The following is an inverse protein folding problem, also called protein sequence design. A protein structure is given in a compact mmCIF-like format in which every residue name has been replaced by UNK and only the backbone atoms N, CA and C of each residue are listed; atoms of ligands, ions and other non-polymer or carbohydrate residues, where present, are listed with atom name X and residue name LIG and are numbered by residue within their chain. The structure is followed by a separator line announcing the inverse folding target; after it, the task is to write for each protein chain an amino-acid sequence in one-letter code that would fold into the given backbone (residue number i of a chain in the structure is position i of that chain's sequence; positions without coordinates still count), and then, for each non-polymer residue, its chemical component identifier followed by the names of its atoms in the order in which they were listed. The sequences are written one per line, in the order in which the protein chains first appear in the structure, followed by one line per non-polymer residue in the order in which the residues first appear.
data_IF_992523921590
#
_entry.id   IF_992523921590
#
_cell.length_a   1.000
_cell.length_b   1.000
_cell.length_c   1.000
_cell.angle_alpha   90.00
_cell.angle_beta   90.00
_cell.angle_gamma   90.00
#
_symmetry.space_group_name_H-M   'P 1'
#
loop_
_entity.id
_entity.type
_entity.pdbx_description
1 polymer ?
#
# COMPACT_ATOMS: atom_id res chain seq x y z
N UNK A 1 17.45 17.45 2.00
CA UNK A 1 16.06 17.67 1.91
C UNK A 1 15.32 17.52 3.40
N UNK A 2 14.57 18.30 3.89
CA UNK A 2 14.25 18.15 5.40
C UNK A 2 13.10 17.05 5.34
N UNK A 3 12.87 16.22 5.91
CA UNK A 3 11.75 15.41 5.71
C UNK A 3 10.10 15.69 5.50
N UNK A 4 10.21 16.85 5.61
CA UNK A 4 8.96 17.58 5.14
C UNK A 4 8.97 18.21 3.33
N UNK A 5 10.46 18.44 3.12
CA UNK A 5 10.64 18.42 1.58
C UNK A 5 10.82 17.06 0.62
N UNK A 6 10.72 16.04 1.33
CA UNK A 6 10.67 14.67 0.83
C UNK A 6 9.14 13.86 0.57
N UNK A 7 8.41 14.62 1.37
CA UNK A 7 6.99 14.21 1.78
C UNK A 7 6.56 14.80 0.45
N UNK A 8 6.69 16.13 0.35
CA UNK A 8 6.31 17.23 -1.48
C UNK A 8 7.27 16.33 -2.93
N UNK A 9 7.89 16.26 -2.28
CA UNK A 9 8.75 15.95 -3.80
C UNK A 9 7.92 14.26 -4.22
N UNK A 10 7.29 13.78 -3.44
CA UNK A 10 7.01 12.40 -2.78
C UNK A 10 5.40 12.26 -3.59
N UNK A 11 4.62 13.11 -3.09
CA UNK A 11 3.34 13.62 -3.37
C UNK A 11 3.30 13.76 -4.62
N UNK A 12 4.06 14.99 -4.75
CA UNK A 12 4.19 15.55 -6.85
C UNK A 12 4.56 14.71 -7.43
N UNK A 13 5.57 13.25 -7.06
CA UNK A 13 5.91 12.35 -8.09
C UNK A 13 4.83 11.45 -7.92
N UNK A 14 3.97 10.83 -7.29
CA UNK A 14 2.60 10.14 -7.19
C UNK A 14 1.93 10.48 -7.95
N UNK A 15 1.30 11.74 -8.28
CA UNK A 15 0.36 12.78 -8.60
C UNK A 15 1.05 12.70 -10.35
N UNK A 16 2.15 12.74 -10.22
CA UNK A 16 2.23 13.43 -11.99
C UNK A 16 2.52 11.48 -12.28
N UNK A 17 2.57 10.46 -11.99
CA UNK A 17 2.56 9.41 -11.71
C UNK A 17 1.14 8.54 -11.98
N UNK A 18 0.41 8.84 -11.39
CA UNK A 18 -1.32 9.07 -11.29
C UNK A 18 -1.63 9.33 -12.61
N UNK A 19 -1.36 10.74 -13.03
CA UNK A 19 -2.15 11.06 -14.32
C UNK A 19 -1.41 10.40 -15.43
N UNK A 20 -0.39 10.47 -15.57
CA UNK A 20 0.35 9.73 -16.66
C UNK A 20 -0.01 8.19 -16.63
N UNK A 21 0.16 7.27 -15.94
CA UNK A 21 -0.45 5.85 -15.90
C UNK A 21 -2.54 6.31 -16.15
N UNK A 22 -2.68 6.66 -15.04
CA UNK A 22 -4.46 6.94 -15.65
C UNK A 22 -4.82 6.80 -17.01
N UNK A 23 -4.05 8.40 -17.69
CA UNK A 23 -4.06 8.67 -18.89
C UNK A 23 -3.93 7.30 -19.99
N UNK A 24 -2.41 6.71 -19.82
CA UNK A 24 -2.64 5.46 -20.32
C UNK A 24 -3.57 4.17 -20.19
N UNK A 25 -4.22 3.97 -18.62
CA UNK A 25 -5.11 2.82 -19.06
C UNK A 25 -6.25 3.27 -19.46
N UNK A 26 -6.63 4.58 -19.04
CA UNK A 26 -7.98 5.09 -20.32
C UNK A 26 -7.94 4.94 -21.93
N UNK A 27 -6.73 5.05 -22.33
CA UNK A 27 -6.33 5.07 -23.79
C UNK A 27 -6.17 3.29 -23.74
N UNK A 28 -5.89 2.90 -23.03
CA UNK A 28 -5.80 1.00 -23.26
C UNK A 28 -5.40 -0.03 -22.18
N UNK A 29 -7.22 0.05 -21.75
CA UNK A 29 -7.90 -0.31 -20.59
C UNK A 29 -7.35 -1.70 -20.62
N UNK A 30 -7.02 -2.39 -19.91
CA UNK A 30 -6.74 -4.00 -19.43
C UNK A 30 -7.56 -4.91 -19.92
N UNK A 31 -9.15 -4.29 -19.56
CA UNK A 31 -10.13 -4.98 -19.78
C UNK A 31 -11.52 -3.35 -19.70
N UNK A 32 -12.02 -4.22 -20.92
CA UNK A 32 -13.28 -2.87 -21.35
C UNK A 32 -12.95 -1.95 -22.36
N UNK A 33 -14.29 -1.20 -22.69
CA UNK A 33 -13.57 0.00 -23.23
C UNK A 33 -12.79 1.14 -23.39
N UNK A 34 -11.91 1.83 -23.81
CA UNK A 34 -11.42 2.65 -24.11
C UNK A 34 -12.38 4.01 -23.10
N UNK A 35 -11.80 4.94 -22.40
CA UNK A 35 -12.95 5.35 -21.98
C UNK A 35 -12.09 7.41 -22.12
N UNK A 36 -13.46 8.11 -22.04
CA UNK A 36 -12.57 9.64 -22.16
C UNK A 36 -12.59 10.31 -20.82
N UNK A 37 -11.69 11.09 -20.67
CA UNK A 37 -11.43 11.65 -19.44
C UNK A 37 -12.94 12.66 -19.09
N UNK A 38 -13.93 13.00 -19.35
CA UNK A 38 -15.15 13.33 -19.20
C UNK A 38 -16.24 12.03 -18.68
N UNK A 39 -15.73 10.54 -18.88
CA UNK A 39 -16.22 9.79 -17.98
C UNK A 39 -15.91 9.34 -16.86
N UNK A 40 -14.39 9.57 -17.03
CA UNK A 40 -14.17 9.92 -15.18
C UNK A 40 -14.13 10.79 -14.26
N UNK A 41 -15.16 12.45 -14.87
CA UNK A 41 -16.20 13.09 -14.08
C UNK A 41 -17.43 12.39 -13.70
N UNK A 42 -17.99 12.01 -15.12
CA UNK A 42 -19.37 11.38 -15.00
C UNK A 42 -19.22 10.34 -14.29
N UNK A 43 -18.14 10.09 -13.42
CA UNK A 43 -18.30 8.72 -12.42
C UNK A 43 -19.05 9.09 -11.37
N UNK A 44 -19.67 7.96 -10.73
CA UNK A 44 -20.40 7.72 -9.21
C UNK A 44 -19.78 8.79 -8.55
N UNK A 45 -20.23 9.88 -7.81
CA UNK A 45 -19.45 10.79 -6.49
C UNK A 45 -18.72 10.06 -5.70
N UNK A 46 -19.62 8.70 -5.25
CA UNK A 46 -18.99 7.70 -4.20
C UNK A 46 -17.76 7.52 -4.88
N UNK A 47 -17.99 7.02 -5.58
CA UNK A 47 -16.46 6.72 -6.26
C UNK A 47 -15.06 7.32 -6.14
N UNK A 48 -15.24 8.73 -6.53
CA UNK A 48 -14.39 9.70 -5.91
C UNK A 48 -14.20 9.69 -4.51
N UNK A 49 -14.93 10.09 -4.04
CA UNK A 49 -15.00 10.04 -2.39
C UNK A 49 -13.95 8.94 -2.00
N UNK A 50 -14.30 7.36 -2.12
CA UNK A 50 -13.70 6.54 -1.69
C UNK A 50 -11.94 6.32 -2.15
N UNK A 51 -11.63 7.42 -3.67
CA UNK A 51 -10.87 7.33 -3.93
C UNK A 51 -10.04 8.69 -3.34
N UNK A 52 -11.07 9.23 -2.87
CA UNK A 52 -10.08 10.81 -2.14
C UNK A 52 -9.62 10.08 -0.76
N UNK A 53 -10.60 9.27 -0.07
CA UNK A 53 -10.25 8.86 0.98
C UNK A 53 -8.90 7.85 1.39
N UNK A 54 -9.21 7.03 0.45
CA UNK A 54 -8.16 5.67 0.36
C UNK A 54 -6.47 6.52 -0.09
N UNK A 55 -6.30 7.52 -1.12
CA UNK A 55 -5.62 8.18 -1.43
C UNK A 55 -4.58 9.24 -0.14
N UNK A 56 -5.58 10.14 0.78
CA UNK A 56 -5.49 10.72 2.19
C UNK A 56 -5.05 9.84 2.82
N UNK A 57 -5.76 8.18 3.25
CA UNK A 57 -5.12 7.18 3.97
C UNK A 57 -3.58 6.62 3.54
N UNK A 58 -3.58 6.85 2.78
CA UNK A 58 -2.30 6.18 1.89
C UNK A 58 -1.23 6.99 2.09
N UNK A 59 -1.51 8.77 1.59
CA UNK A 59 -0.18 9.81 1.25
C UNK A 59 0.11 9.67 3.22
N UNK A 60 -0.98 10.20 3.86
CA UNK A 60 -0.50 10.36 5.07
C UNK A 60 0.22 8.93 5.85
N UNK A 61 -0.10 7.63 5.80
CA UNK A 61 0.84 6.63 6.10
C UNK A 61 1.81 6.81 5.21
N UNK A 62 2.13 7.22 4.23
CA UNK A 62 3.62 7.04 3.40
C UNK A 62 4.73 8.05 4.43
N UNK A 63 3.91 9.37 4.85
CA UNK A 63 4.48 10.51 4.98
C UNK A 63 5.18 9.79 6.41
N UNK A 64 3.86 9.54 7.18
CA UNK A 64 4.67 8.99 8.52
C UNK A 64 5.46 7.80 8.70
N UNK A 65 5.89 7.20 7.63
CA UNK A 65 6.76 6.14 7.44
C UNK A 65 8.25 6.73 6.91
N UNK A 66 7.56 7.25 6.03
CA UNK A 66 9.06 8.44 5.53
C UNK A 66 9.88 9.14 6.44
N UNK A 67 8.81 9.48 7.43
CA UNK A 67 8.96 10.31 8.84
C UNK A 67 10.12 9.65 10.01
N UNK A 68 9.22 8.53 9.80
CA UNK A 68 9.66 7.08 11.02
C UNK A 68 11.21 7.01 10.51
N UNK A 69 11.32 6.54 8.91
CA UNK A 69 12.87 6.33 8.60
C UNK A 69 14.09 7.06 8.94
N UNK A 70 13.66 8.11 9.11
CA UNK A 70 14.64 9.43 9.36
C UNK A 70 15.24 9.22 11.10
N UNK A 71 14.10 8.86 11.62
CA UNK A 71 14.18 8.86 13.05
C UNK A 71 14.94 6.97 13.99
N UNK A 72 14.20 6.05 12.98
CA UNK A 72 14.63 4.58 13.44
C UNK A 72 15.60 3.86 12.11
N UNK A 73 15.57 4.61 11.18
CA UNK A 73 16.91 4.30 10.63
C UNK A 73 15.90 3.28 9.12
N UNK A 74 16.62 3.31 7.70
CA UNK A 74 15.79 2.91 6.55
C UNK A 74 15.71 1.06 6.75
N UNK A 75 16.01 0.46 7.52
CA UNK A 75 16.05 -1.10 7.79
C UNK A 75 14.48 -1.24 8.33
N UNK A 76 14.52 -0.70 9.65
CA UNK A 76 13.13 -0.63 10.58
C UNK A 76 11.86 0.21 9.85
N UNK A 77 11.99 1.41 8.87
CA UNK A 77 11.19 1.71 8.22
C UNK A 77 10.54 0.80 6.91
N UNK A 78 11.56 0.13 6.70
CA UNK A 78 11.02 -0.82 5.59
C UNK A 78 10.35 -2.15 6.11
N UNK A 79 10.68 -2.59 6.89
CA UNK A 79 9.98 -3.38 7.75
C UNK A 79 8.84 -2.95 8.25
N UNK A 80 8.71 -2.19 8.67
CA UNK A 80 7.36 -1.25 9.09
C UNK A 80 6.35 -1.18 7.67
N UNK A 81 6.93 -0.98 6.78
CA UNK A 81 6.27 -0.74 5.51
C UNK A 81 5.92 -2.20 5.28
N UNK A 82 6.69 -3.26 4.99
CA UNK A 82 6.31 -4.52 4.73
C UNK A 82 5.40 -5.33 5.18
N UNK A 83 5.21 -4.60 7.16
CA UNK A 83 3.94 -5.31 7.84
C UNK A 83 2.60 -4.53 7.33
N UNK A 84 2.62 -3.95 6.46
CA UNK A 84 0.98 -3.11 6.00
C UNK A 84 0.56 -4.61 5.44
N UNK A 85 1.03 -5.26 4.48
CA UNK A 85 0.40 -6.29 3.74
C UNK A 85 -0.08 -7.41 5.06
N UNK A 86 0.30 -7.86 5.98
CA UNK A 86 -0.30 -8.69 6.97
C UNK A 86 -1.44 -7.76 7.83
N UNK A 87 -1.06 -6.85 8.36
CA UNK A 87 -2.41 -5.96 8.85
C UNK A 87 -3.40 -5.99 7.63
N UNK A 88 -2.94 -5.53 6.57
CA UNK A 88 -4.13 -6.08 5.43
C UNK A 88 -5.16 -7.44 5.29
N UNK A 89 -3.92 -8.26 5.36
CA UNK A 89 -4.35 -9.82 5.20
C UNK A 89 -4.91 -10.05 6.91
N UNK A 90 -4.45 -9.62 7.64
CA UNK A 90 -5.35 -10.22 9.21
C UNK A 90 -6.68 -9.51 9.33
N UNK A 91 -6.81 -8.27 8.76
CA UNK A 91 -8.05 -7.38 8.46
C UNK A 91 -8.95 -8.27 7.50
N UNK A 92 -8.77 -9.01 6.17
CA UNK A 92 -9.36 -10.03 5.23
C UNK A 92 -9.29 -10.59 6.07
N UNK A 93 -9.23 -11.44 7.21
CA UNK A 93 -9.48 -12.72 7.87
C UNK A 93 -10.49 -12.46 8.77
N UNK A 94 -10.30 -11.47 9.48
CA UNK A 94 -10.96 -11.09 11.25
C UNK A 94 -12.19 -10.04 10.37
N UNK A 95 -12.15 -9.22 9.84
CA UNK A 95 -13.47 -8.18 9.79
C UNK A 95 -14.18 -8.69 8.41
N UNK A 96 -13.66 -9.50 7.62
CA UNK A 96 -14.50 -9.90 6.08
C UNK A 96 -14.52 -11.35 6.18
N UNK A 97 -14.20 -11.97 7.23
CA UNK A 97 -14.07 -13.45 6.92
C UNK A 97 -13.22 -13.98 5.32
N UNK A 98 -13.16 -13.78 4.76
CA UNK A 98 -13.30 -13.95 3.31
C UNK A 98 -11.93 -15.75 2.92
N UNK A 99 -11.70 -15.92 3.70
CA UNK A 99 -11.21 -17.53 4.20
C UNK A 99 -11.50 -18.40 4.82
N UNK A 100 -13.39 -18.14 5.20
CA UNK A 100 -14.37 -19.10 5.61
C UNK A 100 -14.52 -20.13 4.94
N UNK A 101 -14.89 -20.06 3.98
CA UNK A 101 -14.69 -20.86 2.68
C UNK A 101 -13.47 -21.67 2.03
N UNK A 102 -12.47 -21.22 2.45
CA UNK A 102 -11.47 -21.58 1.57
C UNK A 102 -10.33 -22.80 2.17
N UNK A 103 -9.80 -23.39 1.01
CA UNK A 103 -9.39 -24.89 1.54
C UNK A 103 -8.19 -24.63 2.16
N UNK A 104 -8.19 -26.19 2.79
CA UNK A 104 -7.18 -26.25 3.87
C UNK A 104 -5.54 -25.96 3.52
N UNK A 105 -5.35 -25.95 2.17
CA UNK A 105 -4.26 -25.22 1.41
C UNK A 105 -3.77 -23.89 1.50
N UNK A 106 -5.39 -23.16 1.09
CA UNK A 106 -5.17 -21.47 1.13
C UNK A 106 -4.48 -21.48 2.31
N UNK A 107 -5.18 -22.19 3.64
CA UNK A 107 -5.22 -21.42 4.95
C UNK A 107 -3.85 -21.79 5.25
N UNK A 108 -2.85 -22.62 5.05
CA UNK A 108 -1.44 -23.05 5.46
C UNK A 108 -1.33 -21.91 4.83
N UNK A 109 -1.33 -21.78 3.48
CA UNK A 109 -0.06 -20.76 2.97
C UNK A 109 -0.21 -19.35 3.45
N UNK A 110 -1.62 -18.51 3.90
CA UNK A 110 -1.90 -17.68 4.71
C UNK A 110 -1.20 -17.93 6.02
N UNK A 111 -0.51 -19.09 6.78
CA UNK A 111 -0.07 -19.21 8.25
C UNK A 111 1.10 -19.49 7.56
N UNK A 112 1.91 -19.94 6.68
CA UNK A 112 3.10 -19.47 5.96
C UNK A 112 3.80 -18.05 5.91
N UNK A 113 2.93 -17.17 5.66
CA UNK A 113 3.28 -16.22 5.16
C UNK A 113 3.26 -15.36 6.27
N UNK A 114 2.33 -15.42 7.64
CA UNK A 114 2.88 -14.90 8.39
C UNK A 114 4.20 -15.35 9.12
N UNK A 115 4.42 -16.52 9.27
CA UNK A 115 5.62 -17.18 10.13
C UNK A 115 6.55 -16.58 9.38
N UNK A 116 6.84 -16.53 7.83
CA UNK A 116 7.91 -16.27 6.84
C UNK A 116 8.16 -14.56 6.93
N UNK A 117 7.10 -13.54 7.74
CA UNK A 117 7.02 -12.33 7.65
C UNK A 117 7.78 -12.21 9.17
N UNK A 118 7.08 -13.06 10.15
CA UNK A 118 7.81 -12.54 11.59
C UNK A 118 9.27 -13.16 11.50
N UNK A 119 9.51 -14.23 10.85
CA UNK A 119 11.02 -14.37 10.78
C UNK A 119 11.92 -13.64 10.08
N UNK A 120 11.55 -12.96 9.08
CA UNK A 120 11.75 -11.56 8.47
C UNK A 120 12.30 -10.49 9.04
N UNK A 121 11.03 -9.74 10.17
CA UNK A 121 11.37 -9.00 10.66
C UNK A 121 11.87 -9.35 11.89
N UNK A 122 12.03 -10.30 12.50
CA UNK A 122 13.21 -10.50 13.58
C UNK A 122 14.32 -10.58 13.23
N UNK A 123 15.05 -11.75 11.88
CA UNK A 123 16.47 -11.10 10.91
C UNK A 123 16.41 -9.66 10.80
N UNK A 124 16.04 -8.79 10.26
CA UNK A 124 16.34 -7.73 10.11
C UNK A 124 16.30 -6.84 11.32
N UNK A 125 15.52 -7.11 12.69
CA UNK A 125 15.87 -6.16 13.98
C UNK A 125 17.25 -6.91 14.66
N UNK A 126 17.32 -8.05 14.23
CA UNK A 126 19.00 -8.66 14.95
C UNK A 126 19.81 -8.20 14.23
N UNK A 127 19.70 -7.78 12.75
CA UNK A 127 21.05 -7.45 11.95
C UNK A 127 21.10 -5.80 12.26
N UNK A 128 20.15 -5.62 12.30
CA UNK A 128 20.35 -3.32 12.87
C UNK A 128 21.18 -3.64 14.49
N UNK A 129 20.44 -4.01 15.18
CA UNK A 129 21.36 -4.57 16.62
C UNK A 129 22.57 -4.71 16.35
N UNK A 130 23.41 -5.26 15.42
CA UNK A 130 24.45 -5.85 15.75
C UNK A 130 25.82 -4.35 15.01
N UNK A 131 24.81 -3.39 14.73
CA UNK A 131 25.81 -2.33 13.72
C UNK A 131 25.71 -1.45 14.80
#
# INVERSE_FOLDING_TARGET
LGPYGVGVFFTLGALLSCFLWNVYFMRKPLVGTPVNFSDFFRGPASGHLLGLLGGIIWGTGTVFNLVAANFTGVAISYAIGQSAPMVAALWGVLAWKEFQGATRRSKTFLALMFVFYILAIVLVARANTAS
#
